data_IF_105251770121
#
_entry.id   IF_105251770121
#
_cell.length_a   1.000
_cell.length_b   1.000
_cell.length_c   1.000
_cell.angle_alpha   90.00
_cell.angle_beta   90.00
_cell.angle_gamma   90.00
#
_symmetry.space_group_name_H-M   'P 1'
#
loop_
_entity.id
_entity.type
_entity.pdbx_description
1 polymer ?
#
# COMPACT_ATOMS: atom_id res chain seq x y z
N UNK A 1 7.52 -28.22 -13.57
CA UNK A 1 6.96 -28.24 -12.41
C UNK A 1 5.41 -27.84 -12.90
N UNK A 2 4.41 -27.91 -12.73
CA UNK A 2 2.97 -27.63 -13.45
C UNK A 2 2.29 -26.88 -11.37
N UNK A 3 2.45 -26.05 -11.15
CA UNK A 3 2.11 -25.41 -10.18
C UNK A 3 0.75 -24.91 -10.72
N UNK A 4 -0.30 -25.86 -10.21
CA UNK A 4 -1.50 -25.35 -10.37
C UNK A 4 -1.90 -23.82 -9.46
N UNK A 5 -2.61 -23.06 -10.19
CA UNK A 5 -3.09 -21.68 -10.36
C UNK A 5 -3.10 -21.69 -8.84
N UNK A 6 -4.42 -22.24 -7.83
CA UNK A 6 -5.02 -22.02 -6.57
C UNK A 6 -3.91 -22.34 -5.60
N UNK A 7 -2.58 -23.18 -5.80
CA UNK A 7 -1.60 -23.61 -4.86
C UNK A 7 -0.64 -22.25 -5.36
N UNK A 8 -0.11 -21.34 -5.88
CA UNK A 8 1.01 -20.60 -6.37
C UNK A 8 0.27 -19.26 -5.90
N UNK A 9 -1.00 -19.13 -5.93
CA UNK A 9 -1.64 -18.14 -4.96
C UNK A 9 -1.86 -17.35 -4.02
N UNK A 10 -2.33 -18.98 -3.29
CA UNK A 10 -2.13 -18.98 -1.40
C UNK A 10 -0.80 -18.86 -1.32
N UNK A 11 0.62 -19.60 -2.15
CA UNK A 11 1.95 -19.35 -1.62
C UNK A 11 2.64 -18.16 -1.63
N UNK A 12 1.59 -16.97 -2.80
CA UNK A 12 2.05 -15.58 -3.04
C UNK A 12 1.61 -14.76 -1.66
N UNK A 13 0.19 -15.19 -1.56
CA UNK A 13 -0.42 -14.72 -0.06
C UNK A 13 0.81 -14.83 1.75
N UNK A 14 0.39 -16.44 1.70
CA UNK A 14 1.49 -16.51 2.79
C UNK A 14 2.41 -16.12 2.70
N UNK A 15 3.20 -16.25 1.56
CA UNK A 15 4.93 -15.39 1.70
C UNK A 15 5.15 -14.18 1.48
N UNK A 16 3.99 -13.21 1.29
CA UNK A 16 3.87 -11.89 1.56
C UNK A 16 3.19 -11.52 2.99
N UNK A 17 2.38 -12.13 3.01
CA UNK A 17 1.64 -11.86 4.38
C UNK A 17 3.08 -11.85 5.74
N UNK A 18 3.39 -13.36 5.52
CA UNK A 18 4.73 -14.06 6.74
C UNK A 18 6.00 -13.23 6.72
N UNK A 19 6.77 -12.59 5.05
CA UNK A 19 7.53 -11.49 4.86
C UNK A 19 7.67 -10.20 5.83
N UNK A 20 6.03 -9.76 5.46
CA UNK A 20 5.72 -8.19 6.17
C UNK A 20 5.20 -7.87 7.48
N UNK A 21 4.15 -8.52 7.82
CA UNK A 21 3.31 -8.37 9.11
C UNK A 21 4.01 -8.69 10.42
N UNK A 22 4.96 -10.15 10.67
CA UNK A 22 5.70 -10.18 11.58
C UNK A 22 6.48 -9.15 12.29
N UNK A 23 6.82 -8.50 11.02
CA UNK A 23 8.46 -7.76 11.24
C UNK A 23 8.03 -6.31 11.57
N UNK A 24 6.83 -5.77 11.61
CA UNK A 24 6.90 -4.25 11.76
C UNK A 24 6.70 -3.26 12.69
N UNK A 25 6.70 -4.03 13.59
CA UNK A 25 6.81 -3.62 15.11
C UNK A 25 7.97 -3.71 15.94
N UNK A 26 9.41 -4.48 14.93
CA UNK A 26 10.30 -5.04 15.82
C UNK A 26 11.43 -3.95 15.88
N UNK A 27 11.11 -2.60 15.57
CA UNK A 27 12.10 -1.88 15.28
C UNK A 27 11.52 -0.38 15.42
N UNK A 28 12.13 0.43 16.60
CA UNK A 28 11.54 1.90 16.40
C UNK A 28 11.73 2.66 14.93
N UNK A 29 11.33 3.87 15.21
CA UNK A 29 11.04 4.46 13.70
C UNK A 29 12.52 4.62 13.04
N UNK A 30 12.73 4.24 11.67
CA UNK A 30 14.48 3.86 11.29
C UNK A 30 14.63 5.13 10.35
N UNK A 31 14.00 6.22 10.08
CA UNK A 31 14.08 7.88 9.33
C UNK A 31 13.56 8.66 10.29
N UNK A 32 13.53 9.89 10.03
CA UNK A 32 13.44 10.68 10.47
C UNK A 32 11.90 11.33 9.97
N UNK A 33 11.55 10.68 8.91
CA UNK A 33 10.11 10.96 8.00
C UNK A 33 8.88 9.98 8.65
N UNK A 34 9.58 8.74 9.26
CA UNK A 34 8.30 7.74 9.78
C UNK A 34 7.81 8.33 11.08
N UNK A 35 8.17 8.89 11.93
CA UNK A 35 7.50 9.87 13.02
C UNK A 35 6.75 11.11 12.78
N UNK A 36 7.38 11.49 11.57
CA UNK A 36 6.54 12.78 11.40
C UNK A 36 5.15 12.24 11.05
N UNK A 37 4.91 11.44 10.20
CA UNK A 37 3.68 10.61 9.49
C UNK A 37 2.61 9.96 10.63
N UNK A 38 3.41 9.61 11.36
CA UNK A 38 2.37 9.14 12.37
C UNK A 38 1.74 9.91 13.51
N UNK A 39 2.63 10.90 13.48
CA UNK A 39 2.31 11.87 14.39
C UNK A 39 1.10 12.98 13.52
N UNK A 40 1.37 13.06 12.42
CA UNK A 40 -0.01 13.80 12.03
C UNK A 40 -1.34 12.94 12.03
N UNK A 41 -1.29 11.64 11.87
CA UNK A 41 -2.29 10.77 11.81
C UNK A 41 -2.57 10.45 13.62
N UNK A 42 -1.89 10.88 14.85
CA UNK A 42 -2.18 10.80 16.10
C UNK A 42 -2.34 12.32 16.20
N UNK A 43 -2.41 13.68 15.70
CA UNK A 43 -3.03 14.32 16.07
C UNK A 43 -4.27 14.40 15.05
N UNK A 44 -4.55 13.73 14.23
CA UNK A 44 -6.12 13.66 13.65
C UNK A 44 -6.77 12.94 14.34
N UNK A 45 -6.96 12.13 14.83
CA UNK A 45 -7.37 11.19 16.10
C UNK A 45 -7.23 12.17 17.16
N UNK A 46 -6.46 12.89 17.97
CA UNK A 46 -6.66 13.42 19.33
C UNK A 46 -7.29 14.86 19.39
N UNK A 47 -7.12 15.64 17.63
CA UNK A 47 -8.22 16.66 18.03
C UNK A 47 -9.34 16.75 16.79
N UNK A 48 -9.91 15.20 15.82
CA UNK A 48 -10.34 15.22 15.03
C UNK A 48 -10.38 15.83 13.94
N UNK A 49 -9.30 16.59 13.62
CA UNK A 49 -9.55 17.44 12.08
C UNK A 49 -8.90 16.31 11.42
N UNK A 50 -9.45 15.54 10.41
CA UNK A 50 -9.10 14.82 9.51
C UNK A 50 -8.88 15.62 7.77
N UNK A 51 -9.12 16.96 8.17
CA UNK A 51 -8.92 17.41 6.16
C UNK A 51 -7.76 18.34 6.58
N UNK A 52 -7.35 18.87 7.43
CA UNK A 52 -6.10 19.64 7.57
C UNK A 52 -5.57 19.43 8.94
N UNK A 53 -4.84 18.40 8.55
CA UNK A 53 -4.31 17.85 10.45
C UNK A 53 -3.19 18.68 10.69
N UNK A 54 -2.69 18.82 11.61
CA UNK A 54 -1.52 19.64 12.43
C UNK A 54 -0.38 18.55 12.75
N UNK A 55 1.09 19.02 12.23
CA UNK A 55 2.21 18.16 12.73
C UNK A 55 2.67 18.39 14.20
N UNK A 56 3.18 17.95 13.94
CA UNK A 56 3.80 18.89 15.76
C UNK A 56 4.62 20.27 15.82
N UNK A 57 4.04 20.83 16.52
CA UNK A 57 4.28 22.21 16.19
C UNK A 57 2.98 22.94 15.32
N UNK A 58 2.24 22.87 14.73
CA UNK A 58 1.39 23.60 14.72
C UNK A 58 1.29 23.79 12.69
N UNK A 59 2.01 22.94 12.75
CA UNK A 59 2.13 22.80 10.90
C UNK A 59 1.37 21.96 9.95
N UNK A 60 0.94 22.54 9.11
CA UNK A 60 0.42 21.96 8.16
C UNK A 60 0.81 20.74 7.33
N UNK A 61 0.82 19.71 7.84
CA UNK A 61 1.55 18.54 6.71
C UNK A 61 1.67 19.13 5.15
N UNK A 62 3.04 18.75 4.68
CA UNK A 62 3.54 18.69 3.03
C UNK A 62 2.34 18.41 2.05
N UNK A 63 2.32 16.75 2.63
CA UNK A 63 1.38 15.93 2.01
C UNK A 63 -0.26 15.86 2.24
N UNK A 64 -0.77 15.84 1.25
CA UNK A 64 -2.42 15.01 1.34
C UNK A 64 -2.62 14.01 2.50
N UNK A 65 -3.80 13.99 2.80
CA UNK A 65 -4.25 13.39 4.28
C UNK A 65 -4.75 11.96 3.71
N UNK A 66 -4.32 10.92 2.54
CA UNK A 66 -4.98 9.89 2.44
C UNK A 66 -4.22 8.36 3.30
N UNK A 67 -2.59 8.99 3.35
CA UNK A 67 -1.76 7.93 3.81
C UNK A 67 -2.21 7.91 5.88
N UNK A 68 -2.08 8.69 5.70
CA UNK A 68 -2.49 9.58 7.37
C UNK A 68 -3.52 9.01 7.54
N UNK A 69 -5.02 9.00 6.80
CA UNK A 69 -6.23 8.89 6.97
C UNK A 69 -6.06 7.24 7.13
N UNK A 70 -5.17 6.16 6.70
CA UNK A 70 -5.11 4.65 6.58
C UNK A 70 -3.87 4.36 8.13
N UNK A 71 -2.55 5.54 8.25
CA UNK A 71 -2.70 5.17 9.46
C UNK A 71 -3.96 5.17 10.70
N UNK A 72 -4.01 6.31 10.76
CA UNK A 72 -5.24 6.72 11.70
C UNK A 72 -6.37 5.29 11.75
N UNK A 73 -6.96 4.73 10.07
CA UNK A 73 -7.80 3.49 10.40
C UNK A 73 -7.35 2.15 11.38
N UNK A 74 -6.15 2.21 10.94
CA UNK A 74 -5.37 0.89 11.45
C UNK A 74 -4.78 0.99 12.95
N UNK A 75 -4.99 2.11 13.53
CA UNK A 75 -4.31 2.74 14.64
C UNK A 75 -6.07 2.83 15.45
N UNK A 76 -6.60 3.00 14.97
CA UNK A 76 -8.65 2.81 15.38
C UNK A 76 -8.87 1.92 15.93
N UNK A 77 -8.47 0.67 14.81
CA UNK A 77 -8.63 -0.68 15.22
C UNK A 77 -7.81 -1.34 16.70
N UNK A 78 -6.16 -0.83 16.43
CA UNK A 78 -5.74 -1.16 17.72
C UNK A 78 -5.63 -0.64 18.81
N UNK A 79 -6.55 0.18 18.83
CA UNK A 79 -6.33 1.40 20.19
C UNK A 79 -5.24 2.62 20.44
N UNK A 80 -4.40 2.79 19.02
CA UNK A 80 -3.63 3.24 19.53
C UNK A 80 -2.27 3.84 18.41
N UNK A 81 -1.27 4.85 17.95
CA UNK A 81 -0.50 4.87 16.89
C UNK A 81 0.74 4.67 17.53
N UNK A 82 1.34 3.59 16.73
CA UNK A 82 2.58 3.23 17.00
C UNK A 82 3.15 2.42 15.60
N UNK A 83 4.41 2.63 16.11
CA UNK A 83 5.30 1.85 14.95
C UNK A 83 4.56 0.64 13.66
N UNK A 84 4.45 -0.38 14.87
CA UNK A 84 3.66 -1.17 13.74
C UNK A 84 2.28 -1.05 13.08
N UNK A 85 1.55 -0.17 13.71
CA UNK A 85 0.42 0.46 12.86
C UNK A 85 0.59 1.51 11.71
N UNK A 86 1.48 2.24 12.12
CA UNK A 86 1.98 3.54 11.51
C UNK A 86 2.77 2.78 10.06
N UNK A 87 3.44 1.29 10.08
CA UNK A 87 3.51 0.59 8.96
C UNK A 87 2.61 -0.60 8.13
N UNK A 88 1.65 -0.45 9.26
CA UNK A 88 0.59 -1.25 8.13
C UNK A 88 0.01 -0.61 6.97
N UNK A 89 -0.38 0.52 6.56
CA UNK A 89 -0.32 0.88 5.28
C UNK A 89 0.28 0.61 4.02
N UNK A 90 1.93 0.62 4.48
CA UNK A 90 2.22 0.18 2.95
C UNK A 90 2.73 -1.05 3.28
N UNK A 91 2.60 -1.81 4.34
CA UNK A 91 3.15 -3.10 4.28
C UNK A 91 1.55 -3.57 3.59
N UNK A 92 0.72 -3.70 3.49
CA UNK A 92 -0.62 -4.29 3.00
C UNK A 92 -0.42 -3.67 1.52
N UNK A 93 -0.39 -2.20 1.72
CA UNK A 93 -0.23 -1.77 -0.39
C UNK A 93 0.64 -2.56 -1.12
N UNK A 94 1.77 -3.37 -0.62
CA UNK A 94 2.67 -3.84 -0.90
C UNK A 94 2.30 -5.28 -1.54
N UNK A 95 1.33 -5.67 -0.13
CA UNK A 95 1.09 -7.12 0.00
C UNK A 95 -0.19 -7.39 -1.34
N UNK A 96 -1.24 -6.36 -1.20
CA UNK A 96 -2.24 -6.19 -2.05
C UNK A 96 -1.54 -6.15 -3.76
N UNK A 97 -0.64 -4.65 -3.80
CA UNK A 97 -0.23 -4.99 -4.81
C UNK A 97 0.71 -6.11 -5.89
N UNK A 98 1.29 -7.25 -5.03
CA UNK A 98 1.93 -8.34 -4.85
C UNK A 98 0.91 -9.42 -5.52
N UNK A 99 -0.18 -9.49 -4.51
CA UNK A 99 -1.42 -10.30 -5.14
C UNK A 99 -1.58 -9.82 -6.93
N UNK A 100 -2.16 -8.82 -6.71
CA UNK A 100 -2.84 -8.12 -7.53
C UNK A 100 -2.14 -8.17 -9.03
N UNK A 101 -0.87 -8.17 -9.12
CA UNK A 101 0.34 -8.27 -10.09
C UNK A 101 0.54 -9.76 -10.08
N UNK A 102 0.28 -10.93 -9.68
CA UNK A 102 0.11 -12.11 -9.29
C UNK A 102 -0.97 -12.35 -10.74
N UNK A 103 -2.16 -12.27 -9.88
CA UNK A 103 -3.79 -12.30 -10.51
C UNK A 103 -3.53 -11.92 -12.20
N UNK A 104 -3.02 -10.73 -11.88
CA UNK A 104 -3.14 -9.72 -13.58
C UNK A 104 -2.09 -10.35 -14.46
N UNK A 105 -1.22 -11.03 -14.05
CA UNK A 105 -0.03 -11.92 -14.95
C UNK A 105 -0.46 -13.22 -14.98
N UNK A 106 -1.00 -13.88 -13.95
CA UNK A 106 -1.36 -15.74 -13.68
C UNK A 106 -2.45 -15.75 -15.16
N UNK A 107 -3.55 -14.72 -15.20
CA UNK A 107 -4.17 -14.98 -16.87
C UNK A 107 -3.47 -14.57 -18.33
N UNK A 108 -2.99 -13.44 -17.96
CA UNK A 108 -2.48 -13.14 -19.12
C UNK A 108 -0.85 -13.73 -19.77
N UNK A 109 -0.44 -14.66 -19.21
CA UNK A 109 0.79 -15.50 -19.58
C UNK A 109 0.51 -16.59 -18.64
N UNK A 110 1.76 -16.94 -17.88
CA UNK A 110 1.00 -18.16 -16.94
C UNK A 110 1.69 -18.27 -15.58
N UNK A 111 1.44 -19.19 -14.42
CA UNK A 111 1.34 -19.38 -13.39
C UNK A 111 2.68 -19.29 -12.66
N UNK A 112 3.20 -19.95 -13.20
CA UNK A 112 5.13 -20.34 -13.32
C UNK A 112 5.56 -18.71 -13.00
N UNK A 113 5.63 -18.06 -14.14
CA UNK A 113 5.98 -16.87 -14.67
C UNK A 113 5.60 -15.57 -13.35
N UNK A 114 4.47 -15.69 -13.39
CA UNK A 114 3.84 -14.97 -12.28
C UNK A 114 4.22 -15.26 -11.13
N UNK A 115 4.50 -16.55 -10.81
CA UNK A 115 4.81 -16.75 -9.36
C UNK A 115 6.32 -16.36 -9.07
N UNK A 116 6.92 -16.31 -9.79
CA UNK A 116 8.28 -15.41 -9.97
C UNK A 116 8.65 -14.50 -10.08
N UNK A 117 7.57 -13.37 -10.90
CA UNK A 117 7.19 -12.06 -10.74
C UNK A 117 6.81 -11.48 -9.34
N UNK A 118 5.72 -12.21 -8.66
CA UNK A 118 5.95 -11.89 -7.36
C UNK A 118 7.01 -12.35 -6.38
N UNK A 119 7.82 -12.97 -6.36
CA UNK A 119 8.79 -13.51 -5.31
C UNK A 119 9.36 -11.83 -5.77
N UNK A 120 9.62 -12.12 -7.00
CA UNK A 120 10.95 -10.88 -7.08
C UNK A 120 10.70 -9.58 -6.80
N UNK A 121 9.07 -9.33 -7.01
CA UNK A 121 8.73 -8.10 -6.37
C UNK A 121 8.91 -8.36 -5.15
N UNK A 122 8.09 -8.90 -4.31
CA UNK A 122 8.51 -8.95 -2.55
C UNK A 122 9.92 -9.17 -2.16
N UNK A 123 11.26 -9.96 -2.86
CA UNK A 123 12.27 -9.44 -2.41
C UNK A 123 13.10 -8.53 -2.97
N UNK A 124 12.73 -7.52 -4.15
CA UNK A 124 13.47 -6.49 -4.08
C UNK A 124 14.27 -5.39 -2.93
N UNK A 125 15.05 -5.18 -3.11
CA UNK A 125 14.95 -4.61 -1.92
C UNK A 125 14.52 -2.91 -1.54
N UNK A 126 14.56 -2.42 -2.37
CA UNK A 126 13.89 -0.94 -2.33
C UNK A 126 12.61 -1.37 -2.45
N UNK A 127 11.50 -1.82 -2.68
CA UNK A 127 10.39 -2.50 -2.87
C UNK A 127 10.10 -3.00 -1.37
N UNK A 128 10.87 -3.95 -1.11
CA UNK A 128 10.74 -4.62 0.47
C UNK A 128 10.99 -3.48 1.94
N UNK A 129 11.95 -3.07 1.69
CA UNK A 129 11.98 -1.57 2.44
C UNK A 129 11.31 -0.54 2.17
N UNK A 130 10.39 -0.05 1.48
CA UNK A 130 9.45 0.57 1.42
C UNK A 130 8.20 0.40 1.81
N UNK A 131 7.74 -1.24 1.70
CA UNK A 131 6.72 -1.76 2.85
C UNK A 131 7.03 -1.87 4.20
N UNK A 132 7.86 -1.77 4.33
CA UNK A 132 8.49 -2.41 6.04
C UNK A 132 8.41 -0.57 6.36
N UNK A 133 8.76 0.56 5.78
CA UNK A 133 8.43 1.99 6.14
C UNK A 133 7.61 2.78 6.45
N UNK A 134 7.12 3.38 7.42
CA UNK A 134 5.93 4.24 7.60
C UNK A 134 5.79 5.30 6.54
N UNK A 135 5.76 5.43 5.07
CA UNK A 135 5.94 5.85 4.50
C UNK A 135 4.73 6.13 3.11
N UNK A 136 4.61 7.28 2.54
CA UNK A 136 3.74 7.26 1.75
C UNK A 136 3.83 6.46 0.04
N UNK A 137 5.37 6.50 0.04
CA UNK A 137 5.42 5.91 -1.32
C UNK A 137 5.43 4.80 -1.77
N UNK A 138 5.09 3.63 -1.04
CA UNK A 138 4.67 1.77 -1.35
C UNK A 138 3.18 2.09 -1.51
N UNK A 139 2.19 3.14 -0.54
CA UNK A 139 0.58 3.05 -0.93
C UNK A 139 0.17 4.22 -2.45
N UNK A 140 1.31 4.81 -2.28
CA UNK A 140 1.09 5.88 -3.96
C UNK A 140 1.69 4.45 -5.02
N UNK A 141 2.73 3.87 -4.86
CA UNK A 141 3.21 3.08 -6.12
C UNK A 141 2.02 1.74 -6.02
N UNK A 142 1.62 1.36 -5.35
CA UNK A 142 0.09 0.56 -5.25
C UNK A 142 -0.49 0.85 -5.83
N UNK A 143 -1.29 1.91 -5.86
CA UNK A 143 -2.48 2.33 -6.19
C UNK A 143 -2.39 2.87 -7.55
N UNK A 144 -1.21 3.38 -8.02
CA UNK A 144 -1.08 3.55 -9.57
C UNK A 144 -0.92 2.06 -10.04
N UNK A 145 0.27 1.36 -9.53
CA UNK A 145 0.10 0.15 -10.43
C UNK A 145 -1.62 -0.50 -9.87
N UNK A 146 -2.15 -0.55 -9.62
CA UNK A 146 -3.72 -1.16 -9.31
C UNK A 146 -4.29 0.04 -10.71
N UNK A 147 -4.18 1.23 -10.36
CA UNK A 147 -5.16 2.17 -11.60
C UNK A 147 -4.41 1.15 -13.13
N UNK A 148 -3.39 1.00 -12.99
CA UNK A 148 -2.83 0.71 -14.75
C UNK A 148 -3.17 -0.71 -14.77
N UNK A 149 -3.37 -1.44 -14.09
CA UNK A 149 -3.98 -3.02 -14.13
C UNK A 149 -5.71 -2.89 -14.36
N UNK A 150 -6.33 -2.48 -13.54
CA UNK A 150 -7.73 -1.95 -13.55
C UNK A 150 -7.63 -1.33 -15.03
N UNK A 151 -6.99 0.02 -15.75
CA UNK A 151 -7.33 0.69 -17.23
C UNK A 151 -6.96 -0.65 -17.97
N UNK A 152 -5.96 -1.10 -18.08
CA UNK A 152 -5.64 -2.44 -19.07
C UNK A 152 -6.83 -3.30 -19.25
N UNK A 153 -7.43 -3.51 -17.97
CA UNK A 153 -8.61 -4.70 -18.11
C UNK A 153 -9.73 -4.51 -17.95
N UNK A 154 -10.18 -2.95 -17.95
CA UNK A 154 -11.09 -2.29 -18.80
C UNK A 154 -10.98 -2.48 -20.45
N UNK A 155 -9.72 -1.91 -20.69
CA UNK A 155 -9.48 -1.65 -22.04
C UNK A 155 -9.89 -2.89 -22.93
N UNK A 156 -9.12 -4.00 -22.43
CA UNK A 156 -9.07 -5.30 -22.83
C UNK A 156 -10.57 -5.97 -22.85
N UNK A 157 -11.85 -5.04 -21.90
CA UNK A 157 -13.21 -6.15 -21.93
C UNK A 157 -13.90 -4.75 -23.38
N UNK A 158 -13.55 -3.75 -23.79
CA UNK A 158 -14.47 -2.79 -24.63
C UNK A 158 -15.43 -1.94 -23.92
N UNK A 159 -15.36 -2.41 -23.06
CA UNK A 159 -16.40 -1.64 -22.08
C UNK A 159 -16.60 -0.22 -22.06
N UNK A 160 -17.89 0.47 -22.54
CA UNK A 160 -17.90 1.73 -22.40
C UNK A 160 -18.10 2.76 -21.43
N UNK A 161 -18.41 1.69 -19.80
CA UNK A 161 -18.30 2.17 -18.98
C UNK A 161 -17.55 2.90 -18.03
N UNK A 162 -17.35 3.81 -17.13
CA UNK A 162 -16.54 4.35 -16.63
C UNK A 162 -15.46 3.26 -15.76
N UNK A 163 -14.34 3.42 -15.78
CA UNK A 163 -13.57 2.64 -14.91
C UNK A 163 -13.66 3.02 -13.21
N UNK A 164 -14.75 2.67 -12.70
CA UNK A 164 -14.74 3.53 -11.06
C UNK A 164 -13.48 3.27 -10.26
N UNK A 165 -13.04 2.38 -10.38
CA UNK A 165 -12.09 1.64 -9.72
C UNK A 165 -10.57 1.97 -9.72
N UNK A 166 -10.34 2.32 -10.77
CA UNK A 166 -9.20 3.01 -11.72
C UNK A 166 -9.13 4.32 -11.43
N UNK A 167 -10.51 4.58 -11.11
CA UNK A 167 -10.69 6.63 -10.84
C UNK A 167 -10.39 6.58 -9.72
N UNK A 168 -10.63 5.41 -8.78
CA UNK A 168 -10.63 5.17 -7.16
C UNK A 168 -9.46 5.34 -6.65
N UNK A 169 -8.48 4.46 -7.33
CA UNK A 169 -7.28 4.23 -7.43
C UNK A 169 -6.23 5.10 -7.41
N UNK A 170 -6.72 6.40 -9.06
CA UNK A 170 -5.72 7.52 -9.43
C UNK A 170 -6.39 8.77 -8.26
N UNK A 171 -7.41 8.86 -7.89
CA UNK A 171 -7.68 9.42 -6.46
C UNK A 171 -7.11 9.38 -5.69
N UNK A 172 -7.06 8.23 -5.02
CA UNK A 172 -6.32 7.81 -4.05
C UNK A 172 -4.62 8.38 -3.90
N UNK A 173 -4.02 8.13 -5.05
CA UNK A 173 -2.88 8.26 -5.47
C UNK A 173 -2.37 9.82 -5.39
N UNK A 174 -3.24 10.51 -6.19
CA UNK A 174 -3.67 12.01 -5.40
C UNK A 174 -3.27 12.25 -4.38
N UNK A 175 -4.48 11.81 -3.65
CA UNK A 175 -4.64 12.55 -2.18
C UNK A 175 -3.36 11.79 -1.59
N UNK A 176 -2.58 10.85 -1.57
CA UNK A 176 -1.38 10.61 -1.15
C UNK A 176 -0.31 11.15 -1.32
N UNK A 177 0.04 11.58 -2.45
CA UNK A 177 1.40 12.54 -2.65
C UNK A 177 1.27 13.65 -3.97
N UNK A 178 0.32 13.97 -3.78
CA UNK A 178 -0.40 14.94 -4.71
C UNK A 178 -0.24 14.92 -6.54
N UNK A 179 -0.05 15.84 -6.85
CA UNK A 179 0.19 15.53 -9.02
C UNK A 179 0.92 14.92 -9.01
N UNK A 180 1.97 14.39 -8.39
CA UNK A 180 2.57 12.83 -8.55
C UNK A 180 2.15 12.35 -8.48
N UNK A 181 0.83 11.58 -7.87
CA UNK A 181 0.52 10.45 -7.91
C UNK A 181 -0.70 10.09 -9.02
#
# INVERSE_FOLDING_TARGET
MNIKYNKALWLVIILAIAMMIPFLGLSDFNTKGEPREAVVAYTMLEHGNWILPINNGGDIPYKPPFFHWCIAFFSLIAGHVNEYTSRLPSAVSLILMTIGGFVFYAKRKDTHTSLIAAILTLTAIEVHRAGMNCRVDMVNSALIVGAMYLLYRWWEKGKHQLPWLAILCMSGATLTKGPVG
#
